data_IF_446651183463
#
_entry.id   IF_446651183463
#
_cell.length_a   1.000
_cell.length_b   1.000
_cell.length_c   1.000
_cell.angle_alpha   90.00
_cell.angle_beta   90.00
_cell.angle_gamma   90.00
#
_symmetry.space_group_name_H-M   'P 1'
#
loop_
_entity.id
_entity.type
_entity.pdbx_description
1 polymer ?
#
# COMPACT_ATOMS: atom_id res chain seq x y z
N UNK A 1 -19.32 7.72 -7.53
CA UNK A 1 -18.44 7.55 -7.03
C UNK A 1 -17.08 6.97 -7.78
N UNK A 2 -15.88 7.37 -7.13
CA UNK A 2 -14.67 7.08 -8.38
C UNK A 2 -13.86 5.90 -8.13
N UNK A 3 -13.50 5.23 -9.28
CA UNK A 3 -13.00 4.41 -9.77
C UNK A 3 -11.52 4.86 -9.16
N UNK A 4 -10.67 3.71 -8.96
CA UNK A 4 -9.25 3.96 -8.47
C UNK A 4 -8.76 2.33 -7.86
N UNK A 5 -7.31 2.56 -7.81
CA UNK A 5 -6.22 1.76 -7.14
C UNK A 5 -6.16 1.88 -5.94
N UNK A 6 -6.62 1.27 -4.98
CA UNK A 6 -6.83 1.10 -3.85
C UNK A 6 -5.24 0.50 -3.17
N UNK A 7 -4.52 1.71 -2.56
CA UNK A 7 -3.47 1.08 -1.75
C UNK A 7 -3.35 0.78 -0.51
N UNK A 8 -2.50 -0.12 -0.37
CA UNK A 8 -2.44 -1.36 1.48
C UNK A 8 -2.01 0.17 2.27
N UNK A 9 -2.33 1.69 2.21
CA UNK A 9 -1.54 2.24 2.48
C UNK A 9 -0.79 2.57 3.98
N UNK A 10 -1.88 1.89 5.33
CA UNK A 10 -1.76 1.58 6.45
C UNK A 10 -0.63 0.53 6.74
N UNK A 11 -0.73 -0.46 6.01
CA UNK A 11 0.41 -1.80 6.06
C UNK A 11 1.33 -0.98 4.94
N UNK A 12 1.72 -0.36 4.71
CA UNK A 12 3.14 0.61 4.19
C UNK A 12 3.50 1.33 5.15
N UNK A 13 2.74 2.34 5.67
CA UNK A 13 3.34 2.90 6.80
C UNK A 13 3.67 2.23 8.22
N UNK A 14 2.84 1.02 8.55
CA UNK A 14 3.14 0.17 9.64
C UNK A 14 4.75 -0.33 9.26
N UNK A 15 4.89 -1.21 8.25
CA UNK A 15 6.17 -1.95 7.48
C UNK A 15 7.32 -1.12 7.12
N UNK A 16 6.86 0.40 7.06
CA UNK A 16 7.78 1.97 6.78
C UNK A 16 8.57 1.74 8.27
N UNK A 17 7.44 2.18 9.41
CA UNK A 17 8.08 2.68 10.73
C UNK A 17 9.12 1.82 11.25
N UNK A 18 8.10 0.25 11.23
CA UNK A 18 8.95 -1.06 11.69
C UNK A 18 10.50 -1.20 11.17
N UNK A 19 10.39 -0.39 10.09
CA UNK A 19 12.45 -0.48 9.28
C UNK A 19 12.77 0.24 9.89
N UNK A 20 12.09 1.53 10.02
CA UNK A 20 13.19 2.62 10.26
C UNK A 20 13.10 2.20 12.16
N UNK A 21 12.36 1.83 12.56
CA UNK A 21 12.43 1.43 14.53
C UNK A 21 13.85 0.15 14.04
N UNK A 22 13.91 -0.29 13.36
CA UNK A 22 14.99 -1.33 14.03
C UNK A 22 16.34 -0.69 12.97
N UNK A 23 16.32 0.07 11.72
CA UNK A 23 17.51 0.86 11.74
C UNK A 23 17.60 1.83 12.86
N UNK A 24 17.32 2.60 13.64
CA UNK A 24 17.16 3.13 14.38
C UNK A 24 18.29 2.83 15.80
N UNK A 25 17.37 1.31 16.10
CA UNK A 25 18.30 0.39 16.87
C UNK A 25 19.76 -0.01 16.72
N UNK A 26 19.86 0.13 15.66
CA UNK A 26 20.95 -0.37 15.10
C UNK A 26 21.04 -1.38 14.50
N UNK A 27 20.28 -2.27 14.18
CA UNK A 27 19.30 -3.25 13.60
C UNK A 27 19.83 -3.35 11.94
N UNK A 28 19.93 -4.46 11.28
CA UNK A 28 19.62 -4.37 10.04
C UNK A 28 18.15 -5.02 9.37
N UNK A 29 17.59 -4.13 8.53
CA UNK A 29 16.00 -4.70 8.81
C UNK A 29 16.02 -6.02 7.67
N UNK A 30 15.11 -7.02 8.21
CA UNK A 30 15.12 -7.87 7.79
C UNK A 30 14.64 -8.35 6.08
N UNK A 31 14.02 -7.40 5.48
CA UNK A 31 13.33 -7.20 4.16
C UNK A 31 13.93 -5.40 4.19
N UNK A 32 14.50 -5.36 3.12
CA UNK A 32 15.17 -3.85 2.83
C UNK A 32 14.46 -3.21 1.56
N UNK A 33 13.44 -4.27 0.89
CA UNK A 33 12.41 -3.93 0.47
C UNK A 33 10.86 -4.86 0.47
N UNK A 34 10.07 -4.04 0.23
CA UNK A 34 8.48 -4.72 0.28
C UNK A 34 8.13 -4.53 -0.52
N UNK A 35 7.54 -5.28 -1.30
CA UNK A 35 6.31 -5.31 -2.25
C UNK A 35 5.09 -5.26 -1.97
N UNK A 36 3.61 -4.56 -1.75
CA UNK A 36 2.74 -4.59 -1.66
C UNK A 36 1.92 -4.69 -2.58
N UNK A 37 0.65 -5.17 -2.65
CA UNK A 37 0.08 -5.93 -3.67
C UNK A 37 -1.01 -5.03 -3.44
N UNK A 38 -1.90 -4.07 -4.52
CA UNK A 38 -2.32 -3.44 -4.98
C UNK A 38 -3.76 -3.25 -5.38
N UNK A 39 -4.89 -3.20 -5.48
CA UNK A 39 -6.17 -3.80 -5.88
C UNK A 39 -6.98 -2.45 -6.62
N UNK A 40 -7.34 -2.76 -7.78
CA UNK A 40 -8.36 -1.67 -8.92
C UNK A 40 -10.12 -2.41 -8.01
N UNK A 41 -10.40 -0.92 -7.91
CA UNK A 41 -11.45 -0.95 -7.14
C UNK A 41 -12.43 -0.11 -8.37
N UNK A 42 -13.05 -0.90 -9.24
CA UNK A 42 -14.29 -0.44 -9.94
C UNK A 42 -15.46 0.39 -9.57
N UNK A 43 -15.58 1.30 -9.81
CA UNK A 43 -17.44 2.11 -9.35
C UNK A 43 -17.52 3.00 -10.98
N UNK A 44 -18.39 3.81 -10.21
CA UNK A 44 -19.62 4.70 -11.76
C UNK A 44 -18.49 5.37 -12.67
N UNK A 45 -17.44 5.59 -12.11
CA UNK A 45 -16.66 7.22 -13.06
C UNK A 45 -15.89 6.74 -13.75
N UNK A 46 -15.87 5.39 -14.65
CA UNK A 46 -15.11 4.77 -15.50
C UNK A 46 -15.78 4.22 -16.18
N UNK A 47 -17.60 4.08 -16.21
CA UNK A 47 -18.62 3.70 -17.01
C UNK A 47 -18.70 2.52 -17.43
N UNK A 48 -18.33 1.76 -16.17
CA UNK A 48 -18.50 0.35 -15.82
C UNK A 48 -20.18 -0.13 -16.72
N UNK A 49 -20.92 0.42 -15.54
CA UNK A 49 -21.91 0.20 -15.62
C UNK A 49 -22.91 0.90 -16.80
N UNK A 50 -22.62 1.85 -17.46
CA UNK A 50 -23.28 2.10 -18.70
C UNK A 50 -23.37 1.43 -20.34
N UNK A 51 -24.52 0.65 -19.46
CA UNK A 51 -25.10 -0.20 -21.06
C UNK A 51 -26.01 0.73 -21.60
#
# INVERSE_FOLDING_TARGET
>A
PLTTVRLPAYELGARAMKMLIEMIEGEIPAESEVFLETELVIRESCGSRST
#
